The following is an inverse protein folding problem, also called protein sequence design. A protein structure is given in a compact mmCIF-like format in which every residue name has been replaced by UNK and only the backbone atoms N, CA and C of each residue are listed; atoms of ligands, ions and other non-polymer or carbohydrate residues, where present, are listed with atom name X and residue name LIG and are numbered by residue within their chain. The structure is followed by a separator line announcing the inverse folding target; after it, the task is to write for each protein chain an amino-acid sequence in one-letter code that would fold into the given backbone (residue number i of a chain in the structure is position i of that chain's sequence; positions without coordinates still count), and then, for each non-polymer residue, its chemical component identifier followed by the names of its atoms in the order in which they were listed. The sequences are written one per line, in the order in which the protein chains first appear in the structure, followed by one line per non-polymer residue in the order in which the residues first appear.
data_IF_893582965616
#
_entry.id   IF_893582965616
#
_cell.length_a   1.000
_cell.length_b   1.000
_cell.length_c   1.000
_cell.angle_alpha   90.00
_cell.angle_beta   90.00
_cell.angle_gamma   90.00
#
_symmetry.space_group_name_H-M   'P 1'
#
loop_
_entity.id
_entity.type
_entity.pdbx_description
1 polymer ?
#
# COMPACT_ATOMS: atom_id res chain seq x y z
N UNK A 1 -26.41 67.86 37.05
CA UNK A 1 -26.72 68.79 37.54
C UNK A 1 -25.34 69.73 38.27
N UNK A 2 -25.10 70.38 37.92
CA UNK A 2 -24.04 71.89 37.76
C UNK A 2 -24.18 72.07 39.26
N UNK A 3 -22.41 71.91 39.12
CA UNK A 3 -21.84 72.49 39.68
C UNK A 3 -21.17 73.65 39.78
N UNK A 4 -21.23 74.57 39.77
CA UNK A 4 -20.80 76.40 39.18
C UNK A 4 -19.65 76.31 40.14
N UNK A 5 -18.20 76.14 40.63
CA UNK A 5 -17.63 76.97 41.18
C UNK A 5 -17.69 78.62 41.00
N UNK A 6 -18.43 79.26 41.83
CA UNK A 6 -17.92 80.59 41.71
C UNK A 6 -16.99 80.86 42.52
N UNK A 7 -15.92 81.33 40.94
CA UNK A 7 -14.50 82.04 41.20
C UNK A 7 -14.73 82.86 42.26
N UNK A 8 -13.83 82.82 43.09
CA UNK A 8 -13.87 84.17 44.11
C UNK A 8 -13.62 85.14 43.90
N UNK A 9 -13.77 86.58 43.76
CA UNK A 9 -13.51 87.76 43.25
C UNK A 9 -12.22 88.69 43.65
N UNK A 10 -11.48 88.00 44.59
CA UNK A 10 -10.64 89.31 45.10
C UNK A 10 -9.54 88.29 45.28
N UNK A 11 -8.99 87.19 45.16
CA UNK A 11 -7.83 86.36 45.11
C UNK A 11 -7.17 85.99 43.56
N UNK A 12 -7.04 86.82 43.09
CA UNK A 12 -6.64 85.98 41.40
C UNK A 12 -6.41 85.11 41.01
N UNK A 13 -6.45 83.91 41.84
CA UNK A 13 -6.39 82.79 41.98
C UNK A 13 -7.30 81.47 41.12
N UNK A 14 -6.84 81.19 39.81
CA UNK A 14 -7.80 80.60 39.14
C UNK A 14 -7.58 78.80 39.62
N UNK A 15 -8.76 78.74 40.29
CA UNK A 15 -8.64 77.18 41.41
C UNK A 15 -8.72 76.12 40.37
N UNK A 16 -9.55 76.16 39.63
CA UNK A 16 -9.77 75.37 38.59
C UNK A 16 -9.02 75.18 37.82
N UNK A 17 -7.76 75.88 37.24
CA UNK A 17 -6.82 75.59 36.45
C UNK A 17 -5.58 74.98 37.99
N UNK A 18 -5.68 75.27 38.67
CA UNK A 18 -4.62 74.65 39.95
C UNK A 18 -5.39 73.28 40.14
N UNK A 19 -6.26 73.02 40.03
CA UNK A 19 -7.21 71.66 40.39
C UNK A 19 -6.85 70.72 39.08
N UNK A 20 -6.85 71.08 38.33
CA UNK A 20 -6.00 70.74 37.11
C UNK A 20 -4.30 70.52 36.55
N UNK A 21 -3.90 71.53 36.99
CA UNK A 21 -2.75 71.32 37.37
C UNK A 21 -2.24 70.40 38.49
N UNK A 22 -2.89 70.07 39.57
CA UNK A 22 -2.87 68.90 40.56
C UNK A 22 -3.14 67.41 40.09
N UNK A 23 -4.53 67.49 39.63
CA UNK A 23 -4.47 66.37 39.01
C UNK A 23 -3.69 65.89 37.58
N UNK A 24 -3.24 66.64 37.02
CA UNK A 24 -2.22 66.18 35.92
C UNK A 24 -0.78 65.75 36.66
N UNK A 25 -0.91 66.25 37.29
CA UNK A 25 0.76 65.85 38.82
C UNK A 25 0.53 64.72 38.82
N UNK A 26 -0.95 64.27 39.62
CA UNK A 26 -1.33 63.20 40.20
C UNK A 26 -1.58 61.81 39.25
N UNK A 27 -1.48 62.16 37.97
CA UNK A 27 -1.75 61.36 36.87
C UNK A 27 -0.71 61.16 36.01
N UNK A 28 0.62 61.49 36.38
CA UNK A 28 1.89 61.25 36.17
C UNK A 28 2.23 59.88 36.75
N UNK A 29 2.10 59.24 37.39
CA UNK A 29 2.09 57.79 37.83
C UNK A 29 1.34 56.80 36.91
N UNK A 30 0.23 56.84 36.74
CA UNK A 30 -0.61 56.56 35.98
C UNK A 30 -0.09 56.27 34.50
N UNK A 31 0.08 57.30 33.60
CA UNK A 31 0.34 57.60 32.54
C UNK A 31 2.55 56.66 32.23
N UNK A 32 2.86 56.91 33.19
CA UNK A 32 4.18 56.11 33.14
C UNK A 32 3.92 54.33 33.49
N UNK A 33 3.23 54.06 34.13
CA UNK A 33 2.66 52.63 33.82
C UNK A 33 1.82 52.22 32.66
N UNK A 34 1.29 53.22 32.44
CA UNK A 34 0.59 52.99 30.79
C UNK A 34 1.35 52.72 29.82
N UNK A 35 2.01 54.14 29.95
CA UNK A 35 4.00 53.60 28.91
C UNK A 35 4.74 52.10 29.18
N UNK A 36 4.47 51.83 30.59
CA UNK A 36 5.84 50.31 30.49
C UNK A 36 4.43 49.47 29.86
N UNK A 37 3.45 49.48 30.11
CA UNK A 37 2.61 48.68 29.71
C UNK A 37 2.71 48.45 28.41
N UNK A 38 2.45 49.19 27.55
CA UNK A 38 2.37 49.36 25.98
C UNK A 38 3.84 48.98 25.64
N UNK A 39 4.96 49.62 26.04
CA UNK A 39 6.33 48.56 25.81
C UNK A 39 6.37 47.16 26.67
N UNK A 40 5.60 46.62 27.22
CA UNK A 40 6.08 45.05 27.31
C UNK A 40 4.99 44.57 26.63
N UNK A 41 3.79 44.90 26.55
CA UNK A 41 3.04 44.50 25.43
C UNK A 41 3.47 44.16 23.72
N UNK A 42 4.66 44.94 23.53
CA UNK A 42 5.35 45.84 22.47
C UNK A 42 5.97 44.14 22.43
N UNK A 43 6.80 44.30 23.49
CA UNK A 43 8.00 43.03 23.89
C UNK A 43 7.65 41.73 23.61
N UNK A 44 5.96 41.81 24.27
CA UNK A 44 5.10 40.20 23.92
C UNK A 44 4.96 40.12 22.60
N UNK A 45 5.14 40.49 22.22
CA UNK A 45 4.17 40.40 20.47
C UNK A 45 5.96 40.37 19.96
N UNK A 46 6.52 40.85 19.91
CA UNK A 46 8.10 40.53 19.19
C UNK A 46 8.58 39.46 19.87
N UNK A 47 8.55 39.10 20.85
CA UNK A 47 9.01 37.49 21.70
C UNK A 47 7.81 36.46 20.63
N UNK A 48 6.47 36.53 20.48
CA UNK A 48 5.86 35.69 20.09
C UNK A 48 6.09 35.67 18.26
N UNK A 49 6.14 36.59 17.68
CA UNK A 49 7.14 36.82 16.65
C UNK A 49 8.37 35.84 16.33
N UNK A 50 9.41 36.14 17.08
CA UNK A 50 10.67 35.20 16.96
C UNK A 50 9.92 33.88 17.44
N UNK A 51 9.54 33.72 18.27
CA UNK A 51 9.06 32.20 18.58
C UNK A 51 8.63 31.41 17.39
N UNK A 52 7.71 31.94 16.33
CA UNK A 52 6.79 31.65 15.18
C UNK A 52 7.79 31.30 14.28
N UNK A 53 8.84 32.54 13.97
CA UNK A 53 10.09 32.56 13.13
C UNK A 53 10.98 31.45 13.12
N UNK A 54 11.42 31.12 14.81
CA UNK A 54 12.30 29.67 15.06
C UNK A 54 11.50 29.01 14.76
N UNK A 55 10.19 28.32 14.87
CA UNK A 55 9.43 27.34 14.45
C UNK A 55 9.52 26.79 12.90
N UNK A 56 9.43 27.83 12.28
CA UNK A 56 9.54 27.77 10.56
C UNK A 56 10.75 27.35 10.46
N UNK A 57 11.96 28.13 10.97
CA UNK A 57 12.97 27.64 10.97
C UNK A 57 13.71 26.11 11.28
N UNK A 58 12.88 25.78 12.38
CA UNK A 58 12.93 23.96 12.90
C UNK A 58 12.15 23.71 12.35
N UNK A 59 11.15 23.80 11.61
CA UNK A 59 10.37 22.85 10.55
C UNK A 59 11.14 22.60 9.51
N UNK A 60 11.75 23.82 8.69
CA UNK A 60 12.83 23.66 7.38
C UNK A 60 14.19 23.07 7.92
N UNK A 61 14.63 23.39 8.95
CA UNK A 61 16.00 22.56 9.54
C UNK A 61 14.91 20.98 9.51
N UNK A 62 14.32 20.14 10.23
CA UNK A 62 13.78 19.33 10.10
C UNK A 62 13.37 18.58 9.22
N UNK A 63 13.16 19.29 7.95
CA UNK A 63 13.08 18.76 6.69
C UNK A 63 14.29 18.26 5.67
N UNK A 64 14.82 19.24 5.81
CA UNK A 64 16.56 19.29 5.44
C UNK A 64 17.08 18.04 6.59
N UNK A 65 16.60 17.73 7.35
CA UNK A 65 17.80 16.84 8.21
C UNK A 65 17.32 15.11 7.77
N UNK A 66 15.90 15.55 7.18
CA UNK A 66 15.38 13.96 6.58
C UNK A 66 15.78 13.47 5.36
N UNK A 67 17.10 12.43 5.57
CA UNK A 67 17.57 12.13 4.61
C UNK A 67 16.99 11.18 3.61
N UNK A 68 15.34 10.82 3.69
CA UNK A 68 14.71 10.29 2.44
C UNK A 68 14.07 11.54 1.72
N UNK A 69 14.42 12.70 2.15
CA UNK A 69 13.55 13.88 1.54
C UNK A 69 14.76 13.53 -0.32
N UNK A 70 16.18 13.63 0.20
CA UNK A 70 16.82 13.79 -0.78
C UNK A 70 16.85 12.08 -1.56
N UNK A 71 16.39 11.25 -0.87
CA UNK A 71 16.71 10.00 -1.47
C UNK A 71 15.25 9.24 -2.24
N UNK A 72 14.59 10.47 -2.30
CA UNK A 72 13.01 10.37 -3.19
C UNK A 72 13.59 9.99 -4.44
N UNK A 73 13.07 8.85 -5.72
CA UNK A 73 13.08 8.39 -6.45
C UNK A 73 11.91 8.93 -7.35
N UNK A 74 12.01 9.11 -8.36
CA UNK A 74 10.53 9.87 -9.70
C UNK A 74 10.47 8.36 -10.06
N UNK A 75 9.61 7.70 -10.42
CA UNK A 75 8.74 6.81 -10.90
C UNK A 75 7.90 7.47 -12.52
N UNK A 76 8.56 6.70 -13.34
CA UNK A 76 7.76 6.90 -14.68
C UNK A 76 7.49 5.53 -15.16
N UNK A 77 5.73 5.00 -15.50
CA UNK A 77 5.39 4.15 -16.30
C UNK A 77 5.18 4.34 -18.21
N UNK A 78 5.18 3.77 -18.95
CA UNK A 78 4.94 3.75 -20.24
C UNK A 78 4.05 3.65 -20.45
N UNK A 79 3.17 3.26 -19.78
CA UNK A 79 1.62 3.29 -20.02
C UNK A 79 0.99 3.10 -18.53
N UNK A 80 0.52 4.47 -17.66
CA UNK A 80 -0.24 4.56 -16.62
C UNK A 80 -1.59 4.00 -16.94
N UNK A 81 -2.36 3.73 -18.12
CA UNK A 81 -3.84 2.89 -18.17
C UNK A 81 -3.84 1.47 -17.44
N UNK A 82 -2.97 0.89 -18.01
CA UNK A 82 -2.40 -0.29 -17.35
C UNK A 82 -1.75 -0.92 -16.35
N UNK A 83 -0.68 0.00 -15.97
CA UNK A 83 -0.02 0.19 -14.70
C UNK A 83 0.56 1.71 -14.52
N UNK A 84 0.35 1.67 -13.13
CA UNK A 84 1.06 2.80 -12.22
C UNK A 84 1.80 2.35 -11.19
N UNK A 85 2.77 2.84 -10.33
CA UNK A 85 3.91 2.60 -9.63
C UNK A 85 4.35 3.70 -8.89
N UNK A 86 4.68 3.46 -7.47
CA UNK A 86 5.03 4.43 -6.68
C UNK A 86 6.70 3.70 -5.91
N UNK A 87 7.57 4.60 -5.48
CA UNK A 87 8.85 4.54 -5.26
C UNK A 87 8.70 4.52 -3.67
N UNK A 88 9.99 4.26 -2.77
CA UNK A 88 10.28 4.75 -1.28
C UNK A 88 11.69 5.00 -1.82
N UNK A 89 12.06 5.21 -0.37
CA UNK A 89 13.23 6.05 -0.10
C UNK A 89 14.54 4.86 -0.39
N UNK A 90 13.93 3.76 -0.63
CA UNK A 90 15.29 2.60 -0.25
C UNK A 90 15.12 2.08 -2.10
N UNK A 91 14.15 2.24 -2.94
CA UNK A 91 14.36 2.20 -3.97
C UNK A 91 15.55 2.05 -4.95
N UNK A 92 15.89 0.86 -5.65
CA UNK A 92 17.50 1.36 -6.54
C UNK A 92 17.12 2.12 -7.75
N UNK A 93 17.32 2.93 -8.18
CA UNK A 93 17.36 3.87 -9.40
C UNK A 93 17.18 2.57 -10.73
N UNK A 94 16.85 2.28 -11.30
CA UNK A 94 16.75 1.97 -12.75
C UNK A 94 15.65 1.72 -13.35
N UNK A 95 15.98 0.74 -14.68
CA UNK A 95 14.54 0.70 -15.47
C UNK A 95 14.50 -0.84 -15.48
N UNK A 96 12.84 -1.27 -15.44
CA UNK A 96 12.37 -2.36 -14.48
C UNK A 96 11.42 -3.11 -16.19
N UNK A 97 11.51 -4.03 -16.47
CA UNK A 97 10.28 -4.35 -17.72
C UNK A 97 9.42 -5.26 -16.91
N UNK A 98 8.08 -4.70 -17.11
CA UNK A 98 6.99 -5.59 -16.75
C UNK A 98 5.91 -5.77 -18.07
N UNK A 99 5.61 -7.24 -18.03
CA UNK A 99 4.37 -7.70 -19.01
C UNK A 99 3.36 -8.12 -18.05
N UNK A 100 2.06 -7.46 -18.44
CA UNK A 100 0.53 -7.66 -17.51
C UNK A 100 -0.14 -8.64 -18.00
N UNK A 101 -0.07 -9.47 -17.81
CA UNK A 101 -0.29 -11.07 -17.92
C UNK A 101 -1.94 -10.36 -17.99
N UNK A 102 -2.50 -10.91 -16.72
CA UNK A 102 -3.76 -10.98 -16.08
C UNK A 102 -3.78 -10.34 -14.69
N UNK A 103 -4.81 -9.28 -14.53
CA UNK A 103 -5.07 -8.37 -13.47
C UNK A 103 -5.92 -9.68 -12.25
N UNK A 104 -5.07 -9.24 -10.93
CA UNK A 104 -5.96 -10.44 -9.55
C UNK A 104 -7.43 -10.13 -9.46
N UNK A 105 -8.05 -10.97 -9.54
CA UNK A 105 -9.61 -11.06 -9.34
C UNK A 105 -10.21 -11.72 -8.18
N UNK A 106 -10.75 -11.37 -7.64
CA UNK A 106 -11.72 -11.52 -6.18
C UNK A 106 -12.81 -12.84 -6.96
N UNK A 107 -12.61 -13.42 -6.30
CA UNK A 107 -13.95 -14.78 -6.16
C UNK A 107 -15.06 -14.23 -5.82
N UNK A 108 -16.45 -14.01 -6.56
CA UNK A 108 -18.09 -13.88 -6.09
C UNK A 108 -18.38 -15.16 -6.16
N UNK A 109 -18.75 -15.49 -5.65
CA UNK A 109 -19.81 -16.17 -5.29
C UNK A 109 -21.65 -16.10 -5.13
N UNK A 110 -22.66 -16.16 -6.00
CA UNK A 110 -23.73 -15.91 -6.03
C UNK A 110 -24.43 -17.33 -5.95
N UNK A 111 -25.65 -16.99 -5.08
CA UNK A 111 -26.35 -18.50 -4.68
C UNK A 111 -27.47 -18.28 -6.42
N UNK A 112 -28.04 -19.69 -6.74
CA UNK A 112 -29.04 -19.64 -7.83
C UNK A 112 -30.59 -18.69 -7.39
N UNK A 113 -30.39 -17.88 -6.18
CA UNK A 113 -31.60 -17.68 -5.05
C UNK A 113 -32.10 -19.30 -4.76
N UNK A 114 -33.53 -18.88 -3.39
CA UNK A 114 -34.02 -19.92 -2.91
C UNK A 114 -35.48 -19.64 -3.05
N UNK A 115 -36.86 -20.73 -3.02
CA UNK A 115 -37.71 -20.59 -3.08
C UNK A 115 -38.39 -19.45 -2.40
N UNK A 116 -38.23 -19.15 -1.27
CA UNK A 116 -38.51 -18.09 -0.15
C UNK A 116 -37.49 -18.07 0.76
N UNK A 117 -37.96 -16.76 1.46
CA UNK A 117 -36.32 -16.21 2.63
C UNK A 117 -36.87 -16.87 4.06
N UNK A 118 -38.03 -17.47 4.39
CA UNK A 118 -38.32 -17.85 5.83
C UNK A 118 -39.16 -18.52 6.07
N UNK A 119 -39.52 -19.60 4.63
CA UNK A 119 -40.39 -20.76 4.69
C UNK A 119 -39.86 -22.30 4.88
N UNK A 120 -39.14 -22.53 3.70
CA UNK A 120 -38.59 -23.77 3.22
C UNK A 120 -36.92 -23.21 3.93
N UNK A 121 -36.86 -24.60 4.76
CA UNK A 121 -35.38 -24.87 4.74
C UNK A 121 -34.36 -25.40 4.38
N UNK A 122 -33.35 -24.40 3.96
CA UNK A 122 -32.43 -25.18 3.06
C UNK A 122 -31.44 -25.97 3.13
N UNK A 123 -31.82 -26.89 4.34
CA UNK A 123 -31.18 -27.78 4.81
C UNK A 123 -32.17 -28.82 6.06
N UNK A 124 -31.44 -29.96 6.25
CA UNK A 124 -31.89 -31.04 7.20
C UNK A 124 -30.77 -30.78 8.47
N UNK A 125 -30.89 -32.27 9.69
CA UNK A 125 -30.22 -32.05 10.36
C UNK A 125 -28.75 -32.67 10.23
N UNK A 126 -28.99 -33.57 9.00
CA UNK A 126 -27.74 -34.27 8.76
C UNK A 126 -26.62 -33.74 7.63
N UNK A 127 -27.19 -32.07 7.06
CA UNK A 127 -26.90 -31.91 6.24
C UNK A 127 -25.27 -31.63 6.57
N UNK A 128 -24.26 -31.47 5.99
CA UNK A 128 -22.75 -30.88 6.21
C UNK A 128 -22.69 -29.78 5.15
N UNK A 129 -22.38 -28.55 5.12
CA UNK A 129 -22.00 -27.66 4.20
C UNK A 129 -20.35 -27.48 4.25
N UNK A 130 -20.11 -28.10 2.97
CA UNK A 130 -18.53 -28.45 2.43
C UNK A 130 -18.10 -27.65 1.74
N UNK A 131 -17.71 -26.37 2.31
CA UNK A 131 -16.63 -25.28 0.88
C UNK A 131 -15.43 -26.16 0.60
N UNK A 132 -15.48 -26.38 -0.81
CA UNK A 132 -13.94 -26.57 -1.56
C UNK A 132 -13.94 -25.29 -2.59
N UNK A 133 -12.40 -25.29 -2.51
CA UNK A 133 -11.73 -24.61 -3.41
C UNK A 133 -11.65 -25.00 -4.53
N UNK A 134 -11.83 -24.92 -5.49
CA UNK A 134 -11.50 -25.71 -6.71
C UNK A 134 -11.85 -27.40 -6.87
N UNK A 135 -13.20 -27.75 -7.28
CA UNK A 135 -13.84 -29.14 -7.24
C UNK A 135 -13.33 -30.31 -6.73
N UNK A 136 -12.85 -30.00 -5.84
CA UNK A 136 -12.14 -31.56 -4.60
C UNK A 136 -11.06 -31.85 -5.85
N UNK A 137 -10.72 -31.15 -6.48
CA UNK A 137 -10.05 -31.97 -7.75
C UNK A 137 -9.28 -31.18 -8.15
N UNK A 138 -7.87 -30.90 -9.02
CA UNK A 138 -7.33 -30.25 -9.52
C UNK A 138 -8.12 -29.68 -11.28
N UNK A 139 -8.46 -28.63 -11.42
CA UNK A 139 -9.14 -28.59 -12.78
C UNK A 139 -8.47 -27.90 -13.18
N UNK A 140 -8.50 -28.18 -14.81
CA UNK A 140 -7.90 -27.00 -15.63
C UNK A 140 -7.65 -25.62 -15.35
N UNK A 141 -9.04 -25.35 -14.72
CA UNK A 141 -8.95 -23.72 -14.18
C UNK A 141 -8.49 -23.52 -12.92
N UNK A 142 -8.36 -23.96 -12.37
CA UNK A 142 -7.51 -23.93 -10.77
C UNK A 142 -6.08 -23.20 -11.13
N UNK A 143 -6.16 -21.88 -10.22
CA UNK A 143 -4.82 -21.35 -10.11
C UNK A 143 -3.71 -21.77 -9.60
N UNK A 144 -3.28 -21.74 -10.14
CA UNK A 144 -1.31 -22.39 -9.32
C UNK A 144 -1.25 -21.62 -8.05
N UNK A 145 -1.76 -20.18 -7.90
CA UNK A 145 -1.34 -20.08 -6.57
C UNK A 145 -1.75 -20.61 -5.24
N UNK A 146 -3.45 -21.43 -5.28
CA UNK A 146 -3.96 -22.00 -4.92
C UNK A 146 -3.88 -23.48 -4.56
N UNK A 147 -2.43 -24.12 -5.32
CA UNK A 147 -1.95 -25.59 -4.84
C UNK A 147 -1.32 -25.80 -3.76
N UNK A 148 -1.37 -26.85 -3.72
CA UNK A 148 -0.28 -27.20 -2.46
C UNK A 148 -0.61 -26.51 -0.53
N UNK A 149 -2.36 -26.36 -0.72
CA UNK A 149 -2.89 -26.13 0.20
C UNK A 149 -2.91 -24.67 0.08
N UNK A 150 -2.31 -23.80 -0.84
CA UNK A 150 -2.11 -22.22 -0.53
C UNK A 150 -0.75 -21.84 -0.61
N UNK A 151 0.06 -22.79 -0.83
CA UNK A 151 1.52 -22.18 -0.62
C UNK A 151 1.76 -22.12 -1.89
N UNK A 152 0.87 -22.43 -3.16
CA UNK A 152 1.38 -21.93 -4.87
C UNK A 152 1.74 -22.91 -5.06
N UNK A 153 2.36 -22.32 -6.42
CA UNK A 153 3.50 -23.15 -7.40
C UNK A 153 4.80 -22.05 -7.48
N UNK A 154 5.76 -22.55 -7.43
CA UNK A 154 7.21 -22.19 -7.70
C UNK A 154 7.15 -21.83 -8.78
N UNK A 155 7.22 -20.70 -9.51
CA UNK A 155 7.51 -20.52 -11.05
C UNK A 155 8.76 -20.59 -11.49
N UNK A 156 9.18 -20.73 -12.31
CA UNK A 156 10.89 -21.38 -12.80
C UNK A 156 10.56 -22.28 -14.57
N UNK A 157 11.74 -22.89 -14.65
CA UNK A 157 12.23 -23.75 -16.05
C UNK A 157 12.07 -25.34 -15.20
N UNK A 158 11.15 -26.14 -16.02
CA UNK A 158 11.76 -27.57 -15.89
C UNK A 158 12.05 -28.16 -16.92
N UNK A 159 13.19 -29.29 -16.47
CA UNK A 159 13.82 -30.03 -17.43
C UNK A 159 12.64 -31.72 -17.63
N UNK A 160 12.58 -31.80 -18.70
CA UNK A 160 11.61 -32.98 -19.24
C UNK A 160 12.59 -33.71 -20.21
N UNK A 161 13.01 -35.15 -19.60
CA UNK A 161 13.59 -36.25 -19.94
C UNK A 161 12.29 -37.22 -20.49
N UNK A 162 12.33 -37.48 -21.75
CA UNK A 162 11.73 -38.97 -22.20
C UNK A 162 12.26 -39.97 -21.61
N UNK A 163 11.51 -41.31 -22.13
CA UNK A 163 12.40 -42.76 -21.65
C UNK A 163 13.24 -43.04 -23.10
N UNK A 164 13.20 -42.14 -24.21
CA UNK A 164 14.30 -42.45 -25.42
C UNK A 164 15.68 -41.32 -24.64
N UNK A 165 15.59 -40.76 -23.91
CA UNK A 165 16.55 -39.99 -23.40
C UNK A 165 16.73 -38.72 -23.72
N UNK A 166 15.57 -38.08 -25.12
CA UNK A 166 15.42 -36.94 -25.49
C UNK A 166 15.36 -35.63 -24.30
N UNK A 167 15.62 -34.80 -23.95
CA UNK A 167 15.58 -33.76 -23.03
C UNK A 167 14.75 -32.28 -23.87
N UNK A 168 13.97 -31.75 -22.89
CA UNK A 168 13.69 -30.45 -23.00
C UNK A 168 13.57 -29.80 -22.28
N UNK A 169 13.56 -28.25 -22.18
CA UNK A 169 13.60 -27.27 -21.12
C UNK A 169 12.41 -26.77 -21.33
N UNK A 170 10.72 -26.82 -20.67
CA UNK A 170 9.81 -25.99 -20.44
C UNK A 170 10.40 -24.88 -19.62
N UNK A 171 9.22 -23.79 -19.87
CA UNK A 171 9.43 -22.64 -18.94
C UNK A 171 7.84 -22.47 -18.76
N UNK A 172 7.88 -22.67 -17.33
CA UNK A 172 6.41 -22.38 -16.29
C UNK A 172 6.73 -21.37 -15.79
N UNK A 173 7.56 -20.37 -16.08
CA UNK A 173 7.69 -19.14 -15.43
C UNK A 173 5.97 -17.93 -15.37
N UNK A 174 5.82 -17.91 -16.48
CA UNK A 174 4.44 -17.00 -16.57
C UNK A 174 2.60 -17.89 -16.80
N UNK A 175 3.09 -19.62 -16.26
CA UNK A 175 1.87 -19.95 -16.09
C UNK A 175 1.01 -19.23 -14.91
N UNK A 176 -0.16 -19.47 -14.63
CA UNK A 176 -0.91 -19.06 -13.75
C UNK A 176 -1.97 -20.09 -13.54
N UNK A 177 -2.52 -21.10 -13.95
CA UNK A 177 -3.51 -21.91 -14.23
C UNK A 177 -2.67 -23.31 -14.25
N UNK A 178 -3.30 -24.37 -14.00
CA UNK A 178 -3.40 -25.77 -14.34
C UNK A 178 -2.95 -25.87 -15.37
N UNK A 179 -4.00 -25.32 -16.49
CA UNK A 179 -4.73 -25.59 -17.93
C UNK A 179 -3.19 -24.88 -18.77
N UNK A 180 -2.16 -23.64 -18.35
CA UNK A 180 -0.94 -23.28 -18.71
C UNK A 180 -0.11 -24.71 -18.55
N UNK A 181 0.45 -24.94 -17.46
CA UNK A 181 0.90 -26.06 -17.33
C UNK A 181 0.68 -27.26 -17.85
N UNK A 182 -0.23 -27.38 -17.97
CA UNK A 182 -0.50 -28.99 -19.31
C UNK A 182 -0.10 -28.48 -20.60
N UNK A 183 -0.69 -27.04 -21.07
CA UNK A 183 -0.11 -26.67 -22.31
C UNK A 183 1.61 -26.42 -22.28
N UNK A 184 1.78 -25.99 -21.31
CA UNK A 184 3.46 -26.07 -22.02
C UNK A 184 3.99 -27.45 -22.17
N UNK A 185 3.31 -27.96 -21.68
CA UNK A 185 4.30 -29.59 -21.66
C UNK A 185 3.63 -30.26 -22.53
N UNK A 186 2.73 -29.96 -22.86
CA UNK A 186 2.25 -30.91 -23.91
C UNK A 186 2.24 -30.40 -25.33
N UNK A 187 2.68 -29.25 -25.79
CA UNK A 187 2.96 -27.83 -26.79
C UNK A 187 4.69 -28.49 -26.93
N UNK A 188 5.66 -29.35 -26.44
CA UNK A 188 7.06 -29.69 -25.90
C UNK A 188 7.03 -30.36 -27.19
N UNK A 189 7.84 -30.37 -28.22
CA UNK A 189 8.14 -30.64 -29.44
C UNK A 189 9.03 -31.49 -29.76
N UNK A 190 10.40 -31.25 -28.80
CA UNK A 190 11.51 -32.36 -28.56
C UNK A 190 11.48 -33.66 -27.51
N UNK A 191 10.38 -33.93 -26.70
CA UNK A 191 9.83 -35.11 -25.64
C UNK A 191 8.83 -35.16 -26.36
N UNK A 192 8.44 -36.88 -25.95
CA UNK A 192 7.30 -37.39 -27.03
C UNK A 192 6.67 -37.94 -25.24
N UNK A 193 6.28 -37.12 -24.90
CA UNK A 193 5.12 -36.91 -23.51
C UNK A 193 3.66 -36.71 -23.77
N UNK A 194 2.51 -36.75 -22.72
CA UNK A 194 1.58 -36.19 -22.63
C UNK A 194 1.27 -35.93 -20.89
N UNK A 195 0.78 -34.77 -20.85
CA UNK A 195 0.50 -34.41 -19.46
C UNK A 195 -0.93 -34.56 -19.28
N UNK A 196 -1.52 -34.66 -18.43
CA UNK A 196 -3.16 -34.41 -17.71
C UNK A 196 -3.05 -34.44 -16.13
N UNK A 197 -4.41 -34.11 -16.01
CA UNK A 197 -4.97 -34.05 -14.22
C UNK A 197 -5.92 -35.59 -14.31
N UNK A 198 -5.29 -35.94 -12.89
CA UNK A 198 -6.20 -37.00 -12.45
C UNK A 198 -6.25 -36.78 -10.52
N UNK A 199 -7.90 -36.71 -10.11
CA UNK A 199 -7.90 -35.72 -9.39
C UNK A 199 -7.12 -35.25 -8.77
N UNK A 200 -6.09 -35.22 -7.73
CA UNK A 200 -6.01 -33.79 -7.26
C UNK A 200 -4.02 -33.87 -7.79
N UNK A 201 -3.44 -34.82 -8.55
CA UNK A 201 -2.39 -35.12 -9.09
C UNK A 201 -2.04 -34.58 -10.82
N UNK A 202 -1.16 -33.59 -10.82
CA UNK A 202 -0.20 -33.92 -12.80
C UNK A 202 0.00 -35.19 -12.56
N UNK A 203 -0.16 -36.04 -14.01
CA UNK A 203 0.28 -36.80 -14.72
C UNK A 203 0.99 -36.97 -15.69
N UNK A 204 2.49 -37.27 -16.10
CA UNK A 204 2.84 -37.08 -16.88
C UNK A 204 3.11 -38.49 -17.70
N UNK A 205 3.03 -39.04 -19.03
CA UNK A 205 2.68 -39.90 -19.60
C UNK A 205 3.72 -39.69 -20.79
N UNK A 206 4.51 -41.07 -21.29
CA UNK A 206 5.73 -40.83 -21.77
C UNK A 206 4.90 -42.04 -22.76
N UNK A 207 4.94 -41.32 -24.05
CA UNK A 207 3.80 -41.94 -25.55
C UNK A 207 5.69 -42.47 -26.27
N UNK A 208 6.86 -42.29 -26.32
CA UNK A 208 8.13 -43.16 -26.72
C UNK A 208 8.07 -44.27 -26.82
N UNK A 209 7.23 -45.14 -25.98
CA UNK A 209 7.23 -46.91 -25.64
C UNK A 209 8.59 -47.39 -25.56
N UNK A 210 9.54 -46.64 -25.31
CA UNK A 210 10.61 -46.71 -24.86
C UNK A 210 10.81 -46.85 -23.59
N UNK A 211 12.33 -48.13 -23.23
CA UNK A 211 12.67 -48.24 -22.04
C UNK A 211 14.40 -48.18 -21.75
N UNK A 212 14.79 -47.02 -22.73
CA UNK A 212 15.98 -46.84 -22.72
C UNK A 212 16.31 -46.33 -20.89
N UNK A 213 15.88 -44.94 -20.44
CA UNK A 213 15.54 -44.52 -19.75
C UNK A 213 14.47 -44.45 -18.95
N UNK A 214 14.46 -43.52 -17.51
CA UNK A 214 13.34 -43.55 -16.83
C UNK A 214 12.70 -42.05 -18.08
N UNK A 215 11.11 -41.84 -17.61
CA UNK A 215 10.93 -40.51 -17.57
C UNK A 215 11.32 -39.67 -16.16
N UNK A 216 12.07 -38.65 -16.50
CA UNK A 216 12.68 -37.40 -15.43
C UNK A 216 11.85 -36.11 -15.38
N UNK A 217 11.45 -35.76 -14.49
CA UNK A 217 11.05 -34.19 -14.31
C UNK A 217 12.21 -33.67 -13.40
N UNK A 218 12.53 -32.72 -13.76
CA UNK A 218 14.05 -32.35 -12.77
C UNK A 218 13.45 -30.51 -12.89
N UNK A 219 14.14 -29.73 -11.79
CA UNK A 219 14.45 -28.32 -11.78
C UNK A 219 15.54 -27.94 -12.48
N UNK A 220 14.89 -27.01 -13.13
CA UNK A 220 16.03 -26.26 -14.09
C UNK A 220 16.48 -24.60 -13.21
N UNK A 221 17.52 -25.30 -12.11
CA UNK A 221 17.57 -23.59 -11.25
C UNK A 221 17.35 -24.85 -9.94
N UNK A 222 17.54 -23.61 -8.74
CA UNK A 222 17.19 -23.72 -7.09
C UNK A 222 15.52 -23.40 -7.09
N UNK A 223 14.51 -23.22 -7.88
CA UNK A 223 13.31 -22.59 -7.85
C UNK A 223 12.45 -23.78 -7.54
N UNK A 224 12.67 -24.89 -7.14
CA UNK A 224 11.63 -26.14 -6.97
C UNK A 224 10.58 -25.89 -7.68
N UNK A 225 9.87 -25.96 -8.78
CA UNK A 225 8.93 -25.68 -9.70
C UNK A 225 8.82 -26.88 -10.33
N UNK A 226 9.84 -28.21 -10.39
CA UNK A 226 9.57 -29.47 -10.32
C UNK A 226 8.71 -30.12 -9.49
N UNK A 227 9.37 -30.07 -8.34
CA UNK A 227 9.03 -30.34 -7.00
C UNK A 227 7.64 -29.88 -6.31
N UNK A 228 7.33 -28.58 -7.12
CA UNK A 228 5.85 -27.69 -6.21
C UNK A 228 4.67 -28.31 -7.25
N UNK A 229 5.04 -29.37 -8.34
CA UNK A 229 3.91 -30.42 -9.48
C UNK A 229 3.39 -31.53 -8.49
N UNK A 230 4.18 -31.75 -7.18
CA UNK A 230 3.77 -33.37 -6.81
C UNK A 230 5.00 -34.44 -7.17
#
# INVERSE_FOLDING_TARGET
MSITSSVGLISGIDTAALIDQLIELDSRPITLIQARNATLTAQQGAFQELNSQLLAMKLSADSMANVNTFRSTSVTSSNESIMTATSKSSAVPGTYDFVVSQLVSTQQMVTTGFADSDTTPISDSDTTFTFEFGNGGLSTNTELSQLNGGDGFARGKIRLTDRSGTTEIIDLSTATTVNDVLDAINNATNVSVTASVKGDQFIIEDNTGSTTTNLIIADQGTTGTATSLG
#
